data_IF_396901041982
#
_entry.id   IF_396901041982
#
_cell.length_a   1.000
_cell.length_b   1.000
_cell.length_c   1.000
_cell.angle_alpha   90.00
_cell.angle_beta   90.00
_cell.angle_gamma   90.00
#
_symmetry.space_group_name_H-M   'P 1'
#
loop_
_entity.id
_entity.type
_entity.pdbx_description
1 polymer ?
#
# COMPACT_ATOMS: atom_id res chain seq x y z
N UNK A 1 12.89 13.22 14.49
CA UNK A 1 11.35 13.60 13.99
C UNK A 1 10.66 12.15 13.55
N UNK A 2 9.50 12.20 14.15
CA UNK A 2 8.31 10.70 13.93
C UNK A 2 7.37 11.37 12.77
N UNK A 3 8.09 11.14 11.28
CA UNK A 3 7.50 11.39 9.73
C UNK A 3 6.20 10.64 9.91
N UNK A 4 5.74 9.59 10.43
CA UNK A 4 4.37 8.79 10.88
C UNK A 4 3.47 9.95 11.23
N UNK A 5 3.82 11.11 12.18
CA UNK A 5 2.57 11.75 12.93
C UNK A 5 3.01 12.93 12.41
N UNK A 6 3.78 13.80 11.56
CA UNK A 6 4.37 14.74 10.84
C UNK A 6 3.40 14.41 9.78
N UNK A 7 3.24 13.46 8.90
CA UNK A 7 2.45 13.15 7.60
C UNK A 7 0.86 12.61 8.23
N UNK A 8 0.39 11.43 9.04
CA UNK A 8 -0.84 11.48 9.25
C UNK A 8 -1.56 12.03 10.44
N UNK A 9 -0.51 13.01 10.92
CA UNK A 9 -1.58 13.75 12.42
C UNK A 9 -1.60 12.80 13.41
N UNK A 10 -1.45 11.73 13.66
CA UNK A 10 -2.73 10.27 14.29
C UNK A 10 -0.98 9.02 14.89
N UNK A 11 -0.52 8.71 15.77
CA UNK A 11 -0.25 7.29 15.81
C UNK A 11 -0.71 6.35 15.34
N UNK A 12 -0.12 5.27 14.60
CA UNK A 12 -0.58 3.90 14.22
C UNK A 12 -1.51 3.92 13.33
N UNK A 13 -1.29 4.93 12.03
CA UNK A 13 -2.60 5.80 10.98
C UNK A 13 -2.93 3.93 10.05
N UNK A 14 -4.11 3.99 10.02
CA UNK A 14 -4.80 3.68 9.08
C UNK A 14 -5.18 4.10 7.44
N UNK A 15 -3.86 3.47 6.86
CA UNK A 15 -3.84 3.63 5.20
C UNK A 15 -4.77 2.93 4.32
N UNK A 16 -5.89 3.35 4.17
CA UNK A 16 -6.97 2.56 3.11
C UNK A 16 -6.64 2.83 1.40
N UNK A 17 -6.59 1.30 1.18
CA UNK A 17 -6.69 1.26 -0.28
C UNK A 17 -7.82 2.03 -1.12
N UNK A 18 -7.47 3.01 -2.19
CA UNK A 18 -8.24 3.35 -2.92
C UNK A 18 -8.35 2.25 -4.21
N UNK A 19 -8.49 1.35 -4.85
CA UNK A 19 -8.47 0.44 -6.30
C UNK A 19 -9.06 1.04 -6.85
N UNK A 20 -8.24 0.83 -8.20
CA UNK A 20 -8.80 1.34 -9.50
C UNK A 20 -9.32 0.08 -10.40
N UNK A 21 -10.31 0.10 -11.07
CA UNK A 21 -10.53 -0.49 -11.95
C UNK A 21 -9.54 -1.04 -13.06
N UNK A 22 -10.05 -2.09 -14.26
CA UNK A 22 -8.59 -1.56 -14.78
C UNK A 22 -8.85 -0.72 -16.19
N UNK A 23 -7.31 -0.72 -16.03
CA UNK A 23 -6.99 0.91 -16.79
C UNK A 23 -6.72 0.15 -18.27
N UNK A 24 -6.39 1.48 -19.63
CA UNK A 24 -6.01 1.01 -20.82
C UNK A 24 -4.74 0.51 -20.24
N UNK A 25 -4.84 -0.77 -21.30
CA UNK A 25 -3.84 -1.66 -21.20
C UNK A 25 -4.29 -3.05 -21.04
N UNK A 26 -4.77 -2.70 -19.94
CA UNK A 26 -4.83 -4.05 -18.91
C UNK A 26 -5.84 -4.95 -19.55
N UNK A 27 -5.82 -6.57 -19.68
CA UNK A 27 -6.75 -6.88 -20.28
C UNK A 27 -8.17 -6.85 -20.13
N UNK A 28 -8.82 -6.79 -18.48
CA UNK A 28 -10.00 -6.45 -18.43
C UNK A 28 -10.36 -5.32 -18.58
N UNK A 29 -9.95 -4.27 -19.17
CA UNK A 29 -10.24 -2.53 -19.47
C UNK A 29 -11.74 -3.03 -20.63
N UNK A 30 -12.42 -2.02 -20.09
CA UNK A 30 -13.82 -1.97 -20.88
C UNK A 30 -13.83 -0.39 -21.65
N UNK A 31 -13.45 -1.21 -22.88
CA UNK A 31 -13.86 0.45 -23.42
C UNK A 31 -14.96 1.25 -24.06
N UNK A 32 -15.98 0.43 -23.55
CA UNK A 32 -17.04 1.34 -23.78
C UNK A 32 -17.80 1.87 -22.28
N UNK A 33 -16.81 1.66 -21.34
CA UNK A 33 -17.12 2.54 -20.19
C UNK A 33 -15.97 3.40 -19.91
N UNK A 34 -14.53 3.44 -20.43
CA UNK A 34 -13.91 3.86 -20.66
C UNK A 34 -13.19 4.81 -19.16
N UNK A 35 -12.34 5.52 -19.19
CA UNK A 35 -11.77 6.20 -17.99
C UNK A 35 -12.90 6.91 -17.30
N UNK A 36 -13.95 7.59 -17.85
CA UNK A 36 -14.60 8.13 -16.78
C UNK A 36 -15.29 7.29 -16.11
N UNK A 37 -15.60 5.81 -16.40
CA UNK A 37 -15.85 5.18 -15.50
C UNK A 37 -14.96 4.63 -14.23
N UNK A 38 -13.72 4.87 -14.35
CA UNK A 38 -12.45 4.37 -14.00
C UNK A 38 -12.68 5.68 -13.07
N UNK A 39 -12.74 6.61 -13.08
CA UNK A 39 -12.29 8.26 -12.58
C UNK A 39 -13.98 8.05 -11.41
N UNK A 40 -15.10 7.86 -11.74
CA UNK A 40 -15.76 7.90 -11.49
C UNK A 40 -16.47 6.33 -9.99
N UNK A 41 -15.87 5.57 -10.06
CA UNK A 41 -15.53 4.68 -9.19
C UNK A 41 -14.51 5.00 -8.53
N UNK A 42 -13.54 5.40 -8.71
CA UNK A 42 -12.26 5.80 -7.57
C UNK A 42 -12.84 6.58 -6.92
N UNK A 43 -13.34 8.31 -7.42
CA UNK A 43 -14.51 9.42 -6.51
C UNK A 43 -15.09 8.51 -5.62
N UNK A 44 -15.68 7.40 -5.98
CA UNK A 44 -17.03 7.08 -5.13
C UNK A 44 -16.06 6.20 -3.67
N UNK A 45 -15.49 5.18 -4.10
CA UNK A 45 -14.84 4.40 -3.06
C UNK A 45 -13.25 6.03 -1.87
N UNK A 46 -12.97 6.90 -2.79
CA UNK A 46 -12.41 8.01 -2.22
C UNK A 46 -13.12 8.72 -1.08
N UNK A 47 -13.66 9.19 -1.56
CA UNK A 47 -15.04 9.48 -0.53
C UNK A 47 -15.81 9.36 0.13
N UNK A 48 -16.15 8.01 0.17
CA UNK A 48 -16.19 6.65 1.19
C UNK A 48 -15.45 6.64 1.96
N UNK A 49 -14.37 6.45 1.69
CA UNK A 49 -12.97 6.24 2.50
C UNK A 49 -12.56 7.16 3.57
N UNK A 50 -12.90 8.80 2.91
CA UNK A 50 -12.64 10.01 3.49
C UNK A 50 -13.51 9.90 4.70
N UNK A 51 -15.14 10.10 4.29
CA UNK A 51 -16.07 10.03 5.23
C UNK A 51 -16.28 8.99 6.70
N UNK A 52 -15.60 8.15 5.93
CA UNK A 52 -15.41 6.80 6.95
C UNK A 52 -14.36 7.17 8.50
N UNK A 53 -13.28 7.99 7.77
CA UNK A 53 -12.43 8.73 9.07
C UNK A 53 -11.38 8.06 8.82
N UNK A 54 -11.20 7.34 7.74
CA UNK A 54 -9.33 6.90 7.33
C UNK A 54 -8.34 7.91 7.81
N UNK A 55 -6.79 7.33 8.10
CA UNK A 55 -6.09 8.37 8.28
C UNK A 55 -5.08 8.89 6.89
N UNK A 56 -5.06 7.93 5.95
CA UNK A 56 -4.60 8.15 4.67
C UNK A 56 -5.61 7.22 3.44
N UNK A 57 -5.16 7.55 2.55
CA UNK A 57 -5.38 6.79 1.07
C UNK A 57 -4.53 6.19 0.16
N UNK A 58 -4.21 5.05 -0.39
CA UNK A 58 -3.39 4.70 -1.04
C UNK A 58 -3.74 4.33 -1.97
N UNK A 59 -3.84 4.99 -3.72
CA UNK A 59 -3.97 4.19 -5.07
C UNK A 59 -3.56 3.28 -5.26
N UNK A 60 -4.34 2.35 -6.09
CA UNK A 60 -3.43 1.34 -6.71
C UNK A 60 -3.95 0.82 -7.97
N UNK A 61 -3.35 0.39 -8.77
CA UNK A 61 -3.60 -0.39 -10.47
C UNK A 61 -4.47 -2.02 -9.65
N UNK A 62 -5.40 -2.19 -8.75
CA UNK A 62 -5.64 -3.45 -8.41
C UNK A 62 -6.53 -4.01 -9.31
N UNK A 63 -7.09 -3.63 -10.22
CA UNK A 63 -7.47 -4.48 -11.30
C UNK A 63 -6.66 -4.76 -12.44
N UNK A 64 -5.29 -4.18 -12.66
CA UNK A 64 -4.63 -4.53 -13.84
C UNK A 64 -3.69 -6.11 -13.67
N UNK A 65 -4.56 -7.16 -13.38
CA UNK A 65 -4.35 -8.47 -13.77
C UNK A 65 -4.48 -9.01 -15.06
N UNK A 66 -3.14 -9.83 -15.27
CA UNK A 66 -2.08 -10.22 -14.51
C UNK A 66 -1.53 -9.50 -14.39
N UNK A 67 -0.37 -9.50 -13.00
CA UNK A 67 0.38 -8.06 -13.01
C UNK A 67 1.73 -7.97 -13.48
N UNK A 68 2.52 -6.82 -13.51
CA UNK A 68 3.82 -6.78 -14.31
C UNK A 68 4.59 -6.36 -13.44
N UNK A 69 5.99 -6.89 -13.15
CA UNK A 69 7.06 -6.00 -12.67
C UNK A 69 7.78 -5.00 -12.90
N UNK A 70 7.52 -4.55 -14.26
CA UNK A 70 7.68 -3.87 -15.21
C UNK A 70 6.38 -3.40 -15.82
N UNK A 71 5.71 -2.07 -15.27
CA UNK A 71 4.45 -1.57 -16.11
C UNK A 71 4.87 -1.14 -17.34
N UNK A 72 3.49 -1.47 -18.55
CA UNK A 72 3.44 0.00 -19.68
C UNK A 72 3.27 1.09 -19.34
N UNK A 73 3.67 1.89 -19.72
CA UNK A 73 3.94 3.40 -19.57
C UNK A 73 2.53 4.02 -19.74
N UNK A 74 1.51 3.18 -19.78
CA UNK A 74 0.14 3.52 -20.54
C UNK A 74 -0.60 3.99 -18.40
N UNK A 75 -0.36 2.85 -17.81
CA UNK A 75 -0.33 2.79 -16.96
C UNK A 75 -0.35 4.17 -15.51
N UNK A 76 0.86 4.17 -15.45
CA UNK A 76 1.36 5.15 -14.89
C UNK A 76 0.52 6.51 -15.13
N UNK A 77 0.48 7.10 -16.27
CA UNK A 77 -0.17 8.06 -17.21
C UNK A 77 -1.23 8.04 -16.88
N UNK A 78 -2.45 6.58 -17.22
CA UNK A 78 -3.88 6.92 -16.48
C UNK A 78 -4.07 7.13 -14.79
N UNK A 79 -3.09 6.55 -14.50
CA UNK A 79 -3.07 6.76 -13.25
C UNK A 79 -2.86 8.15 -12.81
N UNK A 80 -2.02 8.67 -13.20
CA UNK A 80 -1.58 10.01 -12.81
C UNK A 80 -2.93 10.94 -13.19
N UNK A 81 -3.89 10.49 -14.62
CA UNK A 81 -4.36 11.64 -14.98
C UNK A 81 -5.72 11.28 -13.82
N UNK A 82 -6.40 9.73 -13.39
CA UNK A 82 -6.91 9.80 -12.15
C UNK A 82 -6.98 10.55 -11.00
N UNK A 83 -5.82 11.02 -10.34
CA UNK A 83 -5.37 11.55 -9.50
C UNK A 83 -5.27 12.94 -9.89
N UNK A 84 -4.89 13.32 -10.31
CA UNK A 84 -4.90 14.77 -11.04
C UNK A 84 -6.33 15.04 -10.96
N UNK A 85 -6.93 14.42 -11.21
CA UNK A 85 -9.02 14.95 -11.91
C UNK A 85 -9.40 14.74 -10.29
N UNK A 86 -9.20 13.82 -9.20
CA UNK A 86 -9.34 13.74 -8.09
C UNK A 86 -8.70 14.36 -6.79
N UNK A 87 -8.08 15.86 -7.53
CA UNK A 87 -6.52 16.32 -6.34
C UNK A 87 -7.72 17.16 -5.47
N UNK A 88 -8.43 17.84 -5.87
CA UNK A 88 -9.28 19.04 -5.38
C UNK A 88 -10.08 18.16 -4.52
N UNK A 89 -10.19 16.96 -4.35
CA UNK A 89 -11.51 16.26 -3.46
C UNK A 89 -10.63 15.40 -2.67
N UNK A 90 -8.80 15.16 -2.57
CA UNK A 90 -8.45 14.55 -1.63
C UNK A 90 -7.82 15.60 -0.61
N UNK A 91 -8.30 15.12 0.62
CA UNK A 91 -8.48 15.91 1.79
C UNK A 91 -7.54 15.26 2.99
N UNK A 92 -7.12 14.22 2.65
CA UNK A 92 -6.27 13.24 3.82
C UNK A 92 -5.03 13.31 2.63
N UNK A 93 -3.70 12.73 3.58
CA UNK A 93 -2.09 12.34 3.06
C UNK A 93 -2.82 11.25 2.33
N UNK A 94 -2.18 11.01 0.94
CA UNK A 94 -2.23 10.01 0.38
C UNK A 94 -0.97 9.32 -0.01
N UNK A 95 -0.71 7.98 -0.63
CA UNK A 95 0.04 7.57 -1.20
C UNK A 95 -0.25 6.56 -2.48
N UNK A 96 0.77 6.34 -3.46
CA UNK A 96 0.33 5.24 -4.32
C UNK A 96 1.10 3.94 -4.57
N UNK A 97 0.99 3.33 -5.14
CA UNK A 97 1.19 1.49 -5.46
C UNK A 97 1.01 1.39 -6.75
N UNK A 98 2.05 1.95 -7.93
CA UNK A 98 1.93 1.42 -9.29
C UNK A 98 2.04 -0.16 -8.73
N UNK A 99 1.70 -1.34 -8.98
CA UNK A 99 1.30 -2.62 -8.70
C UNK A 99 2.14 -2.80 -10.43
N UNK A 100 3.29 -4.05 -10.34
CA UNK A 100 3.80 -3.91 -9.46
C UNK A 100 5.66 -3.43 -9.94
N UNK A 101 5.83 -1.99 -10.06
CA UNK A 101 6.90 -1.48 -10.65
C UNK A 101 7.26 -0.14 -9.47
N UNK A 102 8.23 -0.03 -8.78
CA UNK A 102 8.70 0.60 -7.89
C UNK A 102 9.31 2.14 -8.35
N UNK A 103 9.83 2.28 -9.34
CA UNK A 103 10.32 3.53 -10.08
C UNK A 103 8.75 3.95 -10.94
N UNK A 104 8.03 3.48 -11.30
CA UNK A 104 6.63 4.00 -11.86
C UNK A 104 6.08 4.44 -10.75
N UNK A 105 6.02 3.33 -9.61
CA UNK A 105 5.44 3.94 -8.09
C UNK A 105 5.95 5.93 -7.12
N UNK A 106 7.55 5.02 -7.87
CA UNK A 106 7.92 6.72 -7.20
C UNK A 106 7.75 8.19 -8.40
N UNK A 107 7.63 7.85 -9.34
CA UNK A 107 7.65 8.82 -10.74
C UNK A 107 6.34 9.15 -10.58
N UNK A 108 4.74 8.46 -10.31
CA UNK A 108 3.91 8.55 -9.77
C UNK A 108 3.50 9.61 -8.54
N UNK A 109 4.31 8.96 -7.58
CA UNK A 109 3.98 9.79 -6.48
C UNK A 109 5.08 11.06 -6.71
N UNK A 110 5.74 11.54 -7.42
CA UNK A 110 6.66 12.59 -7.99
C UNK A 110 5.67 13.60 -8.61
N UNK A 111 4.96 13.29 -9.31
CA UNK A 111 3.84 13.86 -10.24
C UNK A 111 2.83 14.34 -9.79
N UNK A 112 2.29 13.77 -8.55
CA UNK A 112 1.30 13.90 -8.13
C UNK A 112 1.21 14.20 -6.34
N UNK A 113 2.32 13.93 -5.71
CA UNK A 113 2.58 15.32 -4.82
C UNK A 113 2.19 13.98 -3.61
N UNK A 114 1.89 12.71 -3.76
CA UNK A 114 1.64 11.43 -2.78
C UNK A 114 2.98 11.76 -1.72
N UNK A 115 2.67 11.21 -0.44
CA UNK A 115 3.36 11.20 0.72
C UNK A 115 4.31 10.61 0.71
N UNK A 116 3.82 8.77 0.34
CA UNK A 116 4.24 7.73 0.34
C UNK A 116 4.19 6.65 -0.74
N UNK A 117 5.25 5.91 -0.68
CA UNK A 117 5.08 4.81 -1.90
C UNK A 117 4.94 3.63 -1.16
N UNK A 118 4.10 2.34 -1.42
CA UNK A 118 4.29 0.89 -0.63
C UNK A 118 4.56 0.45 -1.88
N UNK A 119 5.57 -0.73 -1.68
CA UNK A 119 6.20 -1.79 -2.58
C UNK A 119 7.18 -2.80 -2.07
N UNK A 120 7.59 -3.72 -3.23
CA UNK A 120 8.75 -4.57 -3.24
C UNK A 120 10.11 -3.79 -3.98
N UNK A 121 10.51 -3.07 -2.79
CA UNK A 121 12.02 -2.89 -2.95
C UNK A 121 13.52 -3.42 -3.08
N UNK A 122 13.05 -4.28 -2.27
CA UNK A 122 14.37 -5.06 -1.52
C UNK A 122 14.03 -7.14 -1.93
N UNK A 123 15.11 -7.54 -2.39
CA UNK A 123 14.81 -9.41 -2.27
C UNK A 123 14.55 -9.74 -3.48
N UNK A 124 14.71 -11.03 -3.49
CA UNK A 124 14.52 -12.06 -4.67
C UNK A 124 13.33 -12.81 -4.63
N UNK A 125 12.28 -12.87 -5.38
CA UNK A 125 11.26 -13.85 -4.97
C UNK A 125 10.72 -14.66 -6.37
N UNK A 126 10.17 -15.98 -5.90
CA UNK A 126 9.59 -16.58 -6.97
C UNK A 126 8.12 -16.15 -6.85
N UNK A 127 7.35 -15.60 -7.53
CA UNK A 127 5.74 -15.68 -7.55
C UNK A 127 4.95 -15.69 -8.40
N UNK A 128 3.62 -15.83 -8.99
CA UNK A 128 2.65 -16.15 -9.71
C UNK A 128 2.95 -15.30 -11.21
N UNK A 129 4.08 -14.35 -10.89
CA UNK A 129 4.23 -13.44 -12.05
C UNK A 129 5.77 -13.88 -12.55
N UNK A 130 6.10 -14.50 -12.13
CA UNK A 130 7.55 -15.19 -12.64
C UNK A 130 8.81 -15.01 -11.13
N UNK A 131 9.92 -13.85 -11.77
CA UNK A 131 10.82 -13.94 -10.82
C UNK A 131 10.61 -12.19 -10.41
N UNK A 132 10.95 -12.09 -9.18
CA UNK A 132 11.06 -10.50 -8.94
C UNK A 132 11.92 -10.02 -8.52
N UNK A 133 12.89 -10.01 -9.27
CA UNK A 133 14.38 -9.44 -9.24
C UNK A 133 14.33 -7.87 -8.71
N UNK A 134 14.60 -7.36 -7.69
CA UNK A 134 14.36 -6.35 -6.67
C UNK A 134 15.42 -5.59 -7.32
N UNK A 135 15.99 -4.51 -6.87
CA UNK A 135 17.28 -3.57 -7.35
C UNK A 135 16.87 -2.04 -6.51
N UNK A 136 16.88 -2.22 -5.46
CA UNK A 136 16.80 -1.22 -4.03
C UNK A 136 17.63 0.13 -4.07
N UNK A 137 18.54 -0.60 -4.51
CA UNK A 137 20.45 0.66 -4.93
C UNK A 137 19.63 1.38 -6.30
N UNK A 138 19.19 0.93 -7.29
CA UNK A 138 18.67 1.47 -8.50
C UNK A 138 17.42 2.54 -7.80
N UNK A 139 16.32 2.23 -7.70
CA UNK A 139 15.39 2.61 -7.18
C UNK A 139 15.62 4.28 -6.34
N UNK A 140 16.55 3.78 -4.87
CA UNK A 140 16.93 4.99 -4.40
C UNK A 140 17.12 6.30 -5.40
N UNK A 141 18.10 5.75 -6.13
CA UNK A 141 18.99 7.11 -7.14
C UNK A 141 18.20 7.38 -7.90
N UNK A 142 17.03 6.09 -8.38
CA UNK A 142 15.83 7.06 -8.93
C UNK A 142 14.79 8.23 -8.50
N UNK A 143 14.75 7.53 -7.05
CA UNK A 143 14.10 8.86 -6.32
C UNK A 143 14.86 10.30 -6.29
N UNK A 144 16.57 10.29 -6.08
CA UNK A 144 17.17 10.73 -6.01
C UNK A 144 17.26 12.19 -7.40
N UNK A 145 17.25 10.97 -8.02
CA UNK A 145 17.17 11.56 -9.60
C UNK A 145 15.86 12.46 -10.43
N UNK A 146 14.94 12.14 -9.64
CA UNK A 146 13.80 12.65 -9.34
C UNK A 146 13.18 13.72 -9.20
N UNK A 147 14.06 14.20 -7.50
CA UNK A 147 13.53 14.89 -6.44
C UNK A 147 12.47 14.66 -5.80
N UNK A 148 12.59 13.08 -5.65
CA UNK A 148 11.65 12.84 -4.37
C UNK A 148 12.01 11.93 -3.48
N UNK A 149 13.05 12.71 -2.95
CA UNK A 149 13.43 12.40 -1.44
C UNK A 149 12.40 12.70 -0.31
N UNK A 150 11.00 13.39 -0.68
CA UNK A 150 10.22 13.78 0.66
C UNK A 150 9.15 12.47 0.48
N UNK A 151 9.28 11.78 -0.04
CA UNK A 151 8.53 10.43 -0.43
C UNK A 151 8.69 9.35 0.31
N UNK A 152 8.07 8.88 1.28
CA UNK A 152 8.31 7.64 2.28
C UNK A 152 8.27 6.71 1.43
N UNK A 153 9.55 5.70 1.42
CA UNK A 153 9.88 4.09 1.45
C UNK A 153 8.91 3.24 2.05
N UNK A 154 7.86 2.56 1.88
CA UNK A 154 7.58 1.51 2.40
C UNK A 154 7.73 0.10 2.05
N UNK A 155 8.64 -0.76 2.49
CA UNK A 155 8.78 -1.76 1.47
C UNK A 155 8.07 -3.05 2.58
N UNK A 156 7.48 -3.72 1.61
CA UNK A 156 7.16 -4.97 1.64
C UNK A 156 8.02 -6.07 1.45
N UNK A 157 8.41 -6.54 2.64
CA UNK A 157 9.39 -7.89 2.89
C UNK A 157 8.82 -9.34 3.01
N UNK A 158 7.37 -9.13 2.64
CA UNK A 158 6.55 -10.56 2.67
C UNK A 158 5.40 -10.21 2.10
N UNK A 159 5.56 -9.97 0.77
CA UNK A 159 5.09 -9.96 -0.09
C UNK A 159 3.68 -11.06 -0.68
N UNK A 160 2.85 -11.09 -1.00
CA UNK A 160 1.67 -11.65 -1.31
C UNK A 160 1.91 -12.61 -2.63
N UNK A 161 1.36 -14.10 -2.67
CA UNK A 161 1.48 -14.63 -3.81
C UNK A 161 3.48 -14.93 -4.50
N UNK A 162 4.17 -14.72 -3.07
CA UNK A 162 5.04 -14.84 -3.46
C UNK A 162 6.39 -15.51 -2.20
N UNK A 163 7.15 -16.16 -2.69
CA UNK A 163 8.47 -16.72 -1.90
C UNK A 163 9.67 -16.56 -1.77
N UNK A 164 10.50 -15.82 -0.92
CA UNK A 164 11.21 -15.62 -0.95
C UNK A 164 12.98 -16.15 -1.55
N UNK A 165 13.36 -16.08 -2.26
CA UNK A 165 14.49 -17.18 -3.18
C UNK A 165 15.44 -16.70 -2.06
N UNK A 166 15.09 -17.89 -1.28
CA UNK A 166 16.88 -18.21 -0.53
C UNK A 166 16.09 -18.67 1.39
N UNK A 167 16.69 -19.57 2.31
CA UNK A 167 16.74 -19.78 3.00
C UNK A 167 16.73 -18.86 4.63
N UNK A 168 16.91 -17.81 4.36
CA UNK A 168 16.48 -16.02 5.18
C UNK A 168 15.81 -16.44 6.67
N UNK A 169 16.00 -15.98 7.61
CA UNK A 169 14.85 -16.20 8.42
C UNK A 169 13.88 -14.68 8.32
N UNK A 170 12.73 -14.49 8.36
CA UNK A 170 11.86 -12.69 8.18
C UNK A 170 13.20 -12.13 8.70
N UNK A 171 13.17 -12.55 10.31
CA UNK A 171 13.76 -11.58 11.05
C UNK A 171 15.41 -10.44 10.66
N UNK A 172 16.16 -11.72 9.93
CA UNK A 172 17.15 -11.36 9.26
C UNK A 172 17.29 -10.66 7.91
N UNK A 173 16.36 -10.86 7.36
CA UNK A 173 15.51 -10.03 6.00
C UNK A 173 15.65 -8.54 6.39
N UNK A 174 14.53 -8.58 7.42
CA UNK A 174 14.29 -7.06 7.80
C UNK A 174 15.39 -6.69 8.75
N UNK A 175 16.19 -7.03 9.27
CA UNK A 175 17.67 -6.58 9.78
C UNK A 175 18.65 -5.97 8.69
N UNK A 176 18.94 -6.81 8.09
CA UNK A 176 19.51 -6.84 6.28
C UNK A 176 19.17 -5.55 5.89
N UNK A 177 17.78 -5.46 5.44
CA UNK A 177 17.24 -4.34 4.39
C UNK A 177 17.55 -3.06 5.15
N UNK A 178 16.72 -3.29 6.79
CA UNK A 178 16.93 -1.92 7.45
C UNK A 178 18.62 -1.18 7.09
N UNK A 179 19.32 -2.43 7.33
CA UNK A 179 20.88 -1.87 7.07
C UNK A 179 21.51 -1.48 6.40
N UNK A 180 20.36 -2.41 4.47
CA UNK A 180 21.35 -2.15 3.65
C UNK A 180 20.50 -0.91 2.71
N UNK A 181 19.37 -0.88 2.99
CA UNK A 181 18.67 0.05 1.84
C UNK A 181 18.32 1.59 2.72
N UNK A 182 17.82 1.58 4.02
CA UNK A 182 17.49 2.41 4.94
C UNK A 182 15.98 2.86 4.64
N UNK A 183 15.13 1.66 4.72
CA UNK A 183 13.73 2.42 3.94
C UNK A 183 13.10 3.17 5.59
N UNK A 184 11.93 3.74 4.67
CA UNK A 184 11.18 4.79 5.93
C UNK A 184 10.22 3.78 6.87
N UNK A 185 10.12 2.38 6.58
CA UNK A 185 9.02 1.57 6.95
C UNK A 185 9.41 0.29 6.58
N UNK A 186 8.71 -0.81 6.78
CA UNK A 186 8.35 -2.37 6.27
C UNK A 186 6.96 -2.50 6.41
N UNK A 187 7.04 -3.23 5.73
CA UNK A 187 5.31 -4.02 5.36
C UNK A 187 5.38 -4.98 5.43
N UNK A 188 4.51 -6.53 6.38
CA UNK A 188 4.36 -7.63 6.24
C UNK A 188 3.13 -8.11 5.86
N UNK A 189 2.92 -9.02 5.42
CA UNK A 189 1.18 -9.16 4.64
C UNK A 189 1.37 -10.55 4.89
N UNK A 190 -0.32 -10.91 4.55
CA UNK A 190 -0.24 -13.04 5.01
C UNK A 190 -0.01 -13.00 3.13
N UNK A 191 -0.19 -14.52 3.34
CA UNK A 191 0.35 -15.39 2.20
C UNK A 191 -0.99 -14.79 0.83
N UNK A 192 -1.33 -14.59 1.23
CA UNK A 192 -2.74 -14.29 -0.63
C UNK A 192 -3.07 -12.57 -0.17
N UNK A 193 -3.98 -11.59 -1.24
CA UNK A 193 -4.47 -10.58 -1.36
C UNK A 193 -5.85 -10.72 -0.08
N UNK A 194 -5.61 -10.38 1.05
CA UNK A 194 -6.65 -10.35 2.11
C UNK A 194 -6.36 -11.16 3.13
N UNK A 195 -5.27 -12.10 3.01
CA UNK A 195 -5.22 -13.47 3.61
C UNK A 195 -4.66 -12.36 5.22
N UNK A 196 -5.47 -12.75 6.87
CA UNK A 196 -4.26 -12.41 7.54
C UNK A 196 -3.00 -12.48 7.80
N UNK A 197 -2.42 -11.20 8.22
CA UNK A 197 -0.89 -11.19 8.23
C UNK A 197 -0.65 -11.74 9.51
N UNK A 198 0.29 -12.94 9.79
CA UNK A 198 0.45 -13.66 11.34
C UNK A 198 0.93 -12.53 12.12
N UNK A 199 0.47 -12.76 13.28
CA UNK A 199 0.96 -11.82 14.51
C UNK A 199 2.30 -12.72 14.83
N UNK A 200 2.67 -13.44 15.01
CA UNK A 200 3.58 -14.01 14.83
C UNK A 200 4.56 -13.87 13.91
N UNK A 201 5.10 -13.35 13.23
CA UNK A 201 5.53 -12.95 11.74
C UNK A 201 5.98 -11.57 11.91
N UNK A 202 4.49 -10.88 12.27
CA UNK A 202 4.97 -9.36 12.49
C UNK A 202 5.50 -8.96 14.04
N UNK A 203 5.17 -9.96 14.73
CA UNK A 203 6.22 -9.48 16.18
C UNK A 203 7.39 -9.75 16.10
N UNK A 204 7.81 -10.86 15.57
CA UNK A 204 9.22 -10.94 15.26
C UNK A 204 10.30 -9.58 13.61
N UNK A 205 9.06 -9.81 12.71
CA UNK A 205 9.82 -8.44 12.07
C UNK A 205 10.15 -7.10 12.76
N UNK A 206 8.66 -6.97 13.70
CA UNK A 206 8.85 -5.38 14.55
C UNK A 206 10.08 -5.69 16.04
N UNK A 207 10.33 -6.97 16.23
CA UNK A 207 11.55 -6.98 17.67
C UNK A 207 12.68 -6.95 16.92
N UNK A 208 13.07 -7.28 15.20
CA UNK A 208 14.18 -7.61 14.86
C UNK A 208 14.61 -5.96 14.54
N UNK A 209 13.58 -5.35 14.08
CA UNK A 209 13.83 -3.13 14.04
C UNK A 209 13.28 -2.79 14.85
N UNK A 210 13.24 -2.00 16.50
CA UNK A 210 12.71 -2.06 17.15
C UNK A 210 12.30 -0.29 16.48
N UNK A 211 13.60 0.39 16.03
CA UNK A 211 13.62 1.78 15.75
C UNK A 211 12.68 2.31 14.15
N UNK A 212 12.63 0.64 13.43
CA UNK A 212 11.81 1.09 12.03
C UNK A 212 10.41 0.86 12.15
N UNK A 213 9.51 1.67 12.16
CA UNK A 213 8.17 1.22 11.35
C UNK A 213 7.82 0.11 10.68
N UNK A 214 7.06 -0.24 11.28
CA UNK A 214 6.61 -2.08 10.59
C UNK A 214 5.16 -1.77 10.47
N UNK A 215 4.71 -1.51 9.62
CA UNK A 215 2.87 -1.77 9.27
C UNK A 215 2.57 -3.38 8.88
N UNK A 216 1.43 -4.07 9.44
CA UNK A 216 0.26 -4.92 9.12
C UNK A 216 -0.28 -4.68 7.92
N UNK A 217 -0.11 -5.02 6.36
CA UNK A 217 -0.25 -4.96 4.90
C UNK A 217 -1.60 -5.55 4.79
N UNK A 218 -1.68 -6.94 5.19
CA UNK A 218 -2.72 -7.68 4.53
C UNK A 218 -3.72 -8.07 5.29
N UNK A 219 -4.92 -8.38 5.04
CA UNK A 219 -5.91 -9.26 5.82
C UNK A 219 -6.55 -8.36 7.65
N UNK A 220 -5.89 -7.17 7.32
CA UNK A 220 -6.16 -6.80 9.08
C UNK A 220 -7.57 -6.10 8.71
N UNK A 221 -8.78 -7.14 9.54
CA UNK A 221 -10.12 -6.89 9.46
C UNK A 221 -10.69 -6.34 10.87
N UNK A 222 -11.82 -5.96 11.01
CA UNK A 222 -12.36 -5.81 12.39
C UNK A 222 -12.12 -6.38 13.44
N UNK A 223 -12.28 -7.32 13.20
CA UNK A 223 -11.64 -8.99 14.88
C UNK A 223 -10.40 -8.73 14.87
N UNK A 224 -9.65 -8.39 14.20
CA UNK A 224 -7.91 -8.54 14.48
C UNK A 224 -7.39 -6.99 14.57
N UNK A 225 -8.03 -5.96 14.53
CA UNK A 225 -7.10 -4.66 14.05
C UNK A 225 -6.48 -4.36 15.40
N UNK A 226 -6.96 -4.51 16.93
CA UNK A 226 -6.78 -3.92 17.64
C UNK A 226 -5.08 -4.77 18.53
N UNK A 227 -5.13 -5.97 17.49
CA UNK A 227 -3.82 -7.04 17.83
C UNK A 227 -3.07 -6.83 16.91
N UNK A 228 -3.40 -6.55 15.60
CA UNK A 228 -1.98 -6.25 15.11
C UNK A 228 -1.36 -4.59 15.44
N UNK A 229 -2.93 -3.51 15.43
CA UNK A 229 -1.91 -2.60 16.39
C UNK A 229 -1.15 -2.73 17.44
N UNK A 230 -1.63 -3.63 18.35
CA UNK A 230 -0.65 -3.63 19.83
C UNK A 230 0.82 -3.39 18.92
N UNK A 231 1.34 -4.16 17.97
CA UNK A 231 2.46 -4.85 17.68
C UNK A 231 2.80 -3.72 16.66
N UNK A 232 2.35 -3.74 15.81
CA UNK A 232 2.35 -2.97 14.38
C UNK A 232 2.86 -1.28 15.01
N UNK A 233 2.70 -0.57 13.72
CA UNK A 233 3.39 0.96 14.19
C UNK A 233 2.43 1.74 13.12
N UNK A 234 1.55 0.75 12.58
CA UNK A 234 0.10 1.06 11.56
C UNK A 234 -0.34 -0.45 10.53
N UNK A 235 -1.51 0.66 9.78
CA UNK A 235 -1.86 -0.80 9.06
C UNK A 235 -2.23 -0.11 7.50
N UNK A 236 -2.30 -1.31 6.69
CA UNK A 236 -2.83 -0.89 5.56
C UNK A 236 -3.79 -1.72 5.30
N UNK A 237 -5.11 -0.98 4.93
CA UNK A 237 -6.55 -2.01 4.71
C UNK A 237 -6.97 -2.30 3.47
N UNK A 238 -7.69 -2.78 3.01
CA UNK A 238 -8.27 -2.91 1.29
C UNK A 238 -9.36 -3.23 1.59
N UNK A 239 -9.38 -4.88 1.39
CA UNK A 239 -10.75 -5.86 1.47
C UNK A 239 -11.67 -5.74 2.31
N UNK A 240 -11.04 -5.33 3.89
CA UNK A 240 -12.34 -5.13 4.92
C UNK A 240 -13.38 -3.91 4.60
N UNK A 241 -12.79 -3.34 3.78
CA UNK A 241 -13.45 -1.86 3.88
C UNK A 241 -14.54 -1.89 2.49
N UNK A 242 -14.45 -3.13 1.62
CA UNK A 242 -15.43 -3.61 0.41
C UNK A 242 -16.71 -3.86 1.29
N UNK A 243 -17.53 -3.50 0.27
CA UNK A 243 -18.75 -4.15 0.37
C UNK A 243 -19.00 -5.92 0.41
N UNK A 244 -19.83 -6.43 1.30
CA UNK A 244 -19.39 -7.75 1.34
C UNK A 244 -17.65 -8.13 1.45
N UNK A 245 -16.93 -8.06 1.95
CA UNK A 245 -15.59 -7.91 1.83
C UNK A 245 -15.07 -8.84 0.78
N UNK A 246 -15.47 -8.41 -0.33
CA UNK A 246 -15.11 -8.70 -1.49
C UNK A 246 -14.25 -7.42 -2.48
N UNK A 247 -12.88 -8.16 -3.36
CA UNK A 247 -12.06 -7.19 -3.28
C UNK A 247 -12.50 -5.97 -4.31
N UNK A 248 -13.62 -6.39 -4.94
CA UNK A 248 -13.88 -5.91 -6.45
C UNK A 248 -15.19 -5.24 -6.20
N UNK A 249 -15.57 -5.28 -4.99
CA UNK A 249 -16.83 -4.41 -5.10
C UNK A 249 -16.49 -2.97 -4.46
N UNK A 250 -17.28 -2.46 -4.92
CA UNK A 250 -16.92 -0.87 -3.91
C UNK A 250 -16.82 -0.83 -2.48
N UNK A 251 -16.36 0.47 -2.24
CA UNK A 251 -16.26 0.84 -0.98
C UNK A 251 -17.58 0.87 0.61
N UNK A 252 -17.70 0.36 1.25
CA UNK A 252 -18.90 0.27 1.86
C UNK A 252 -18.36 0.77 3.40
N UNK A 253 -18.90 2.57 3.32
CA UNK A 253 -18.33 3.70 4.38
C UNK A 253 -18.88 3.00 5.41
N UNK A 254 -20.18 2.17 5.62
CA UNK A 254 -20.27 1.77 7.09
C UNK A 254 -19.41 1.00 7.73
N UNK A 255 -18.74 -0.03 6.88
CA UNK A 255 -17.79 -0.88 7.39
C UNK A 255 -16.35 -0.22 7.70
N UNK A 256 -16.23 0.87 6.80
CA UNK A 256 -15.32 2.02 7.47
C UNK A 256 -15.40 2.88 8.95
N UNK A 257 -16.66 3.37 8.92
CA UNK A 257 -17.11 3.44 10.44
C UNK A 257 -16.96 2.66 11.58
N UNK A 258 -17.10 1.40 11.24
CA UNK A 258 -17.35 0.55 12.36
C UNK A 258 -15.71 0.13 12.42
N UNK A 259 -15.27 0.23 11.22
CA UNK A 259 -13.90 -0.06 11.64
C UNK A 259 -12.88 1.18 12.48
N UNK A 260 -13.16 2.31 11.78
CA UNK A 260 -12.89 3.37 12.14
C UNK A 260 -12.62 3.91 14.21
N UNK A 261 -13.60 3.30 14.32
CA UNK A 261 -14.70 3.91 15.58
C UNK A 261 -13.66 2.39 16.80
N UNK A 262 -14.08 1.09 16.12
CA UNK A 262 -12.69 0.21 16.93
C UNK A 262 -11.27 1.25 17.13
N UNK A 263 -10.67 1.35 16.38
CA UNK A 263 -9.12 1.80 16.03
C UNK A 263 -9.14 3.22 16.96
N UNK A 264 -10.10 4.28 16.86
CA UNK A 264 -10.52 5.28 17.79
C UNK A 264 -10.59 4.96 19.26
N UNK A 265 -11.37 4.17 19.49
CA UNK A 265 -11.30 3.21 20.89
C UNK A 265 -9.64 3.20 21.19
N UNK A 266 -9.46 2.53 20.28
CA UNK A 266 -7.51 1.87 20.67
C UNK A 266 -6.97 2.91 21.06
N UNK A 267 -7.02 3.86 20.14
CA UNK A 267 -6.24 5.17 20.22
C UNK A 267 -6.32 5.69 21.37
N UNK A 268 -7.12 5.56 22.26
CA UNK A 268 -7.54 6.11 23.57
C UNK A 268 -7.49 5.25 24.64
N UNK A 269 -7.09 3.98 24.59
CA UNK A 269 -6.68 3.53 25.93
C UNK A 269 -4.96 3.24 26.08
#
# INVERSE_FOLDING_TARGET
>A
MNWIKDIFGVEKPIIAMCHFAALPGDPAYDPQKGMSYILERARADLNALQEGGVDAVMFSNEASIPYLTRVERITAVCMARIIGELMDEIKIPFGVNVLWDGEASIDLAVATGAKFVREIFSGVYASDFGLWNTNAGAVVRHQHAVNGQGVKLLYNIVPEGAVYLGSRDVADIARSTVFNTRPDALCVSGLTAGAETSTATLKRVKEAVPETPVFANTGVNLDNVVQQLEIADGAVVGTTFKRDGYIWNEVDIQRVKAFMDKVRQFRKS
#
